data_IF_677470723386
#
_entry.id   IF_677470723386
#
_cell.length_a   1.000
_cell.length_b   1.000
_cell.length_c   1.000
_cell.angle_alpha   90.00
_cell.angle_beta   90.00
_cell.angle_gamma   90.00
#
_symmetry.space_group_name_H-M   'P 1'
#
loop_
_entity.id
_entity.type
_entity.pdbx_description
1 polymer ?
#
# COMPACT_ATOMS: atom_id res chain seq x y z
N UNK A 1 -16.26 -31.73 -5.80
CA UNK A 1 -16.29 -29.97 -6.50
C UNK A 1 -15.31 -28.85 -5.59
N UNK A 2 -14.48 -28.33 -6.39
CA UNK A 2 -13.59 -27.78 -5.35
C UNK A 2 -14.04 -26.43 -4.76
N UNK A 3 -14.47 -26.38 -3.41
CA UNK A 3 -14.85 -25.47 -2.50
C UNK A 3 -14.17 -24.31 -2.87
N UNK A 4 -14.43 -23.04 -2.96
CA UNK A 4 -13.91 -21.72 -3.16
C UNK A 4 -14.85 -20.94 -1.66
N UNK A 5 -13.16 -20.23 -0.79
CA UNK A 5 -13.39 -19.72 -0.11
C UNK A 5 -12.95 -17.72 -0.32
N UNK A 6 -13.89 -17.27 0.84
CA UNK A 6 -13.27 -16.14 1.01
C UNK A 6 -13.43 -15.03 2.38
N UNK A 7 -12.99 -14.37 2.59
CA UNK A 7 -12.63 -13.60 3.52
C UNK A 7 -13.99 -12.04 3.33
N UNK A 8 -14.78 -12.10 4.38
CA UNK A 8 -16.37 -11.34 4.82
C UNK A 8 -16.06 -10.65 5.89
N UNK A 9 -16.55 -9.65 6.26
CA UNK A 9 -16.68 -8.56 7.50
C UNK A 9 -18.11 -8.71 7.11
N UNK A 10 -19.13 -9.44 7.85
CA UNK A 10 -20.85 -9.27 7.73
C UNK A 10 -21.03 -8.05 8.59
N UNK A 11 -20.43 -7.63 9.87
CA UNK A 11 -20.68 -6.52 10.52
C UNK A 11 -19.51 -5.71 11.40
N UNK A 12 -19.44 -4.82 12.40
CA UNK A 12 -18.61 -4.10 12.85
C UNK A 12 -17.78 -5.55 13.44
N UNK A 13 -16.51 -5.12 13.65
CA UNK A 13 -15.49 -6.48 14.43
C UNK A 13 -16.16 -7.33 14.35
N UNK A 14 -16.12 -8.31 13.31
CA UNK A 14 -16.53 -9.36 12.80
C UNK A 14 -16.23 -9.70 11.37
N UNK A 15 -15.08 -10.48 11.41
CA UNK A 15 -14.67 -11.33 10.32
C UNK A 15 -14.97 -12.79 9.94
N UNK A 16 -15.39 -13.29 9.01
CA UNK A 16 -15.57 -14.92 8.75
C UNK A 16 -15.12 -15.26 7.34
N UNK A 17 -14.70 -16.60 6.82
CA UNK A 17 -14.03 -17.16 6.23
C UNK A 17 -15.53 -18.37 5.40
N UNK A 18 -16.04 -17.57 4.52
CA UNK A 18 -17.46 -18.06 3.66
C UNK A 18 -17.05 -18.69 2.62
N UNK A 19 -17.90 -19.98 2.50
CA UNK A 19 -17.63 -20.67 0.58
C UNK A 19 -18.49 -19.93 0.19
N UNK A 20 -18.06 -19.62 -1.31
CA UNK A 20 -18.94 -18.92 -2.30
C UNK A 20 -18.74 -20.06 -3.32
N UNK A 21 -19.70 -19.47 -4.59
CA UNK A 21 -19.62 -20.17 -6.12
C UNK A 21 -18.86 -19.17 -6.66
N UNK A 22 -17.84 -19.47 -7.57
CA UNK A 22 -17.20 -18.60 -8.19
C UNK A 22 -18.33 -18.68 -10.13
N UNK A 23 -18.41 -18.17 -10.72
CA UNK A 23 -19.14 -17.62 -11.83
C UNK A 23 -18.10 -18.59 -12.57
N UNK A 24 -18.71 -19.58 -13.29
CA UNK A 24 -18.51 -20.82 -13.74
C UNK A 24 -18.65 -20.55 -15.34
N UNK A 25 -19.69 -19.78 -15.95
CA UNK A 25 -20.00 -19.13 -17.31
C UNK A 25 -18.82 -19.27 -17.78
N UNK A 26 -18.70 -19.48 -19.19
CA UNK A 26 -17.47 -19.29 -20.07
C UNK A 26 -16.82 -17.65 -19.93
N UNK A 27 -15.51 -17.78 -20.27
CA UNK A 27 -15.04 -16.54 -20.13
C UNK A 27 -15.29 -15.50 -21.48
N UNK A 28 -15.56 -14.48 -20.83
CA UNK A 28 -15.25 -13.34 -21.93
C UNK A 28 -14.10 -13.30 -22.70
N UNK A 29 -13.83 -12.68 -24.10
CA UNK A 29 -13.00 -13.16 -25.09
C UNK A 29 -11.71 -12.45 -23.88
N UNK A 30 -11.54 -11.24 -23.26
CA UNK A 30 -10.52 -10.73 -22.88
C UNK A 30 -10.43 -10.91 -21.21
N UNK A 31 -11.27 -11.84 -20.93
CA UNK A 31 -11.21 -12.40 -19.47
C UNK A 31 -9.77 -13.16 -19.17
N UNK A 32 -9.58 -13.27 -17.89
CA UNK A 32 -8.36 -13.93 -17.64
C UNK A 32 -9.29 -14.71 -15.51
N UNK A 33 -8.85 -15.98 -15.30
CA UNK A 33 -9.69 -16.30 -14.09
C UNK A 33 -8.98 -17.54 -13.74
N UNK A 34 -8.37 -17.88 -12.27
CA UNK A 34 -7.41 -18.92 -11.96
C UNK A 34 -7.53 -19.07 -10.09
N UNK A 35 -7.16 -19.80 -9.40
CA UNK A 35 -6.85 -19.77 -7.83
C UNK A 35 -5.78 -18.38 -7.57
N UNK A 36 -6.41 -17.43 -6.40
CA UNK A 36 -5.49 -17.53 -5.88
C UNK A 36 -4.68 -17.86 -4.90
N UNK A 37 -3.25 -17.03 -5.16
CA UNK A 37 -2.14 -18.14 -4.35
C UNK A 37 -1.61 -16.97 -3.04
N UNK A 38 -1.82 -16.03 -3.06
CA UNK A 38 -1.40 -14.80 -2.06
C UNK A 38 -1.93 -13.64 -2.41
N UNK A 39 -2.23 -12.48 -0.98
CA UNK A 39 -3.08 -11.68 -1.35
C UNK A 39 -2.72 -11.02 -0.02
N UNK A 40 -2.80 -9.40 0.17
CA UNK A 40 -2.24 -8.70 1.07
C UNK A 40 -2.92 -8.11 2.13
N UNK A 41 -3.28 -7.89 3.36
CA UNK A 41 -3.90 -7.73 4.15
C UNK A 41 -3.24 -6.11 4.38
N UNK A 42 -3.63 -5.04 4.01
CA UNK A 42 -3.65 -3.92 4.58
C UNK A 42 -3.76 -3.04 5.94
N UNK A 43 -3.47 -3.30 6.86
CA UNK A 43 -3.63 -3.05 8.37
C UNK A 43 -4.74 -1.46 8.51
N UNK A 44 -3.76 -0.58 7.39
CA UNK A 44 -4.81 0.86 8.26
C UNK A 44 -5.68 0.98 7.31
N UNK A 45 -6.16 0.27 6.56
CA UNK A 45 -7.57 0.77 5.51
C UNK A 45 -8.64 -0.56 5.63
N UNK A 46 -7.79 -1.86 6.17
CA UNK A 46 -8.85 -3.04 6.25
C UNK A 46 -9.17 -2.89 7.57
N UNK A 47 -8.56 -2.81 8.57
CA UNK A 47 -8.84 -2.53 10.38
C UNK A 47 -9.55 -1.53 10.36
N UNK A 48 -9.50 -0.16 9.87
CA UNK A 48 -10.59 1.14 10.04
C UNK A 48 -11.91 0.57 9.65
N UNK A 49 -12.00 -0.23 8.10
CA UNK A 49 -13.22 -0.99 7.77
C UNK A 49 -13.68 -1.81 8.62
N UNK A 50 -12.71 -2.58 9.07
CA UNK A 50 -13.43 -3.86 9.83
C UNK A 50 -14.30 -3.19 11.07
N UNK A 51 -13.71 -2.22 12.02
CA UNK A 51 -14.42 -1.38 12.76
C UNK A 51 -15.42 -0.48 12.89
N UNK A 52 -15.78 0.02 11.14
CA UNK A 52 -16.96 0.47 10.74
C UNK A 52 -18.16 -0.12 11.11
N UNK A 53 -19.26 0.52 11.75
CA UNK A 53 -20.72 -0.19 11.78
C UNK A 53 -21.14 0.02 10.09
N UNK A 54 -22.12 -1.23 9.94
CA UNK A 54 -22.39 -1.55 8.72
C UNK A 54 -23.49 -2.34 8.72
N UNK A 55 -24.60 -2.08 7.56
CA UNK A 55 -25.77 -2.93 7.45
C UNK A 55 -25.45 -4.12 6.23
N UNK A 56 -24.68 -3.84 5.56
CA UNK A 56 -23.91 -4.70 4.08
C UNK A 56 -22.92 -5.24 4.49
N UNK A 57 -22.75 -6.94 4.05
CA UNK A 57 -21.44 -7.28 4.28
C UNK A 57 -20.06 -6.27 3.63
N UNK A 58 -19.10 -6.16 3.82
CA UNK A 58 -17.88 -6.15 3.19
C UNK A 58 -17.07 -7.04 2.77
N UNK A 59 -16.44 -7.06 1.47
CA UNK A 59 -15.64 -7.89 1.12
C UNK A 59 -13.94 -7.52 0.83
N UNK A 60 -13.22 -7.46 2.14
CA UNK A 60 -11.94 -6.74 2.07
C UNK A 60 -11.00 -7.63 1.07
N UNK A 61 -10.09 -6.33 1.19
CA UNK A 61 -8.77 -7.07 0.03
C UNK A 61 -9.10 -5.97 -1.07
N UNK A 62 -7.85 -5.50 -1.75
CA UNK A 62 -7.47 -4.81 -2.72
C UNK A 62 -6.11 -5.19 -3.44
N UNK A 63 -5.53 -6.29 -3.28
CA UNK A 63 -4.58 -6.76 -3.94
C UNK A 63 -3.78 -8.55 -3.72
N UNK A 64 -3.85 -9.24 -4.90
CA UNK A 64 -3.35 -10.47 -4.53
C UNK A 64 -2.70 -10.89 -5.74
N UNK A 65 -2.21 -12.09 -6.08
CA UNK A 65 -1.66 -12.68 -6.96
C UNK A 65 -2.33 -13.65 -7.53
N UNK A 66 -2.72 -14.59 -8.37
CA UNK A 66 -3.39 -15.34 -8.64
C UNK A 66 -2.54 -16.20 -9.78
N UNK A 67 -2.37 -17.75 -10.07
CA UNK A 67 -1.92 -18.16 -11.01
C UNK A 67 -3.46 -18.20 -12.41
N UNK A 68 -2.91 -18.32 -13.30
CA UNK A 68 -3.73 -17.82 -14.23
C UNK A 68 -4.24 -19.76 -14.84
N UNK A 69 -5.69 -20.10 -14.93
CA UNK A 69 -5.93 -21.30 -15.05
C UNK A 69 -6.76 -21.24 -16.31
N UNK A 70 -7.71 -20.34 -16.57
CA UNK A 70 -8.28 -19.82 -17.62
C UNK A 70 -8.27 -18.89 -18.85
N UNK A 71 -8.41 -18.63 -19.78
CA UNK A 71 -8.08 -17.61 -20.60
C UNK A 71 -9.14 -17.17 -21.34
N UNK A 72 -9.45 -16.08 -21.81
CA UNK A 72 -10.01 -16.37 -22.96
C UNK A 72 -9.96 -15.29 -24.28
N UNK A 73 -10.69 -15.81 -25.26
CA UNK A 73 -10.05 -16.23 -26.97
C UNK A 73 -8.95 -15.10 -27.43
N UNK A 74 -9.14 -13.88 -26.96
CA UNK A 74 -8.29 -12.58 -27.31
C UNK A 74 -6.99 -12.88 -26.11
N UNK A 75 -7.03 -13.18 -25.12
CA UNK A 75 -5.84 -12.79 -24.08
C UNK A 75 -4.57 -13.80 -24.81
N UNK A 76 -3.40 -13.16 -25.59
CA UNK A 76 -2.16 -13.34 -26.34
C UNK A 76 -0.78 -13.45 -25.28
N UNK A 77 -0.94 -12.37 -24.13
CA UNK A 77 0.53 -12.10 -23.22
C UNK A 77 0.16 -12.40 -21.94
N UNK A 78 -0.44 -13.61 -21.58
CA UNK A 78 -0.56 -14.45 -20.26
C UNK A 78 -1.17 -16.08 -21.17
N UNK A 79 -0.59 -17.00 -20.13
CA UNK A 79 -1.07 -18.16 -20.35
C UNK A 79 -1.45 -18.97 -19.03
N UNK A 80 -2.43 -20.21 -18.67
CA UNK A 80 -2.66 -20.64 -17.98
C UNK A 80 -0.79 -21.19 -17.38
N UNK A 81 -0.62 -20.99 -16.10
CA UNK A 81 0.63 -21.11 -15.11
C UNK A 81 1.07 -20.08 -15.08
N UNK A 82 1.11 -18.86 -16.00
CA UNK A 82 1.60 -17.50 -15.32
C UNK A 82 0.77 -17.15 -13.97
N UNK A 83 1.49 -16.14 -12.87
CA UNK A 83 1.28 -15.41 -12.22
C UNK A 83 0.96 -14.02 -12.65
N UNK A 84 -0.29 -13.77 -11.80
CA UNK A 84 -0.68 -12.21 -12.75
C UNK A 84 -0.84 -11.57 -10.84
N UNK A 85 -0.58 -10.08 -11.13
CA UNK A 85 -1.07 -9.75 -9.94
C UNK A 85 -2.53 -8.60 -10.20
N UNK A 86 -3.34 -8.85 -9.50
CA UNK A 86 -4.45 -7.90 -9.52
C UNK A 86 -5.21 -6.97 -8.47
N UNK A 87 -5.70 -6.13 -8.70
CA UNK A 87 -6.29 -5.47 -7.47
C UNK A 87 -7.63 -6.08 -7.04
N UNK A 88 -7.61 -7.00 -6.53
CA UNK A 88 -8.86 -7.99 -6.20
C UNK A 88 -9.08 -8.44 -4.52
N UNK A 89 -10.37 -8.92 -3.98
CA UNK A 89 -10.92 -9.23 -2.52
C UNK A 89 -9.70 -10.32 -2.09
N UNK A 90 -9.62 -10.45 -0.39
CA UNK A 90 -9.41 -11.86 -0.55
C UNK A 90 -10.70 -12.99 -0.48
N UNK A 91 -10.44 -13.57 -1.61
CA UNK A 91 -11.00 -14.76 -1.93
C UNK A 91 -10.05 -16.03 -2.28
N UNK A 92 -10.28 -17.07 -2.95
CA UNK A 92 -9.69 -18.09 -3.08
C UNK A 92 -9.50 -18.47 -4.87
N UNK A 93 -10.60 -17.57 -5.49
CA UNK A 93 -10.20 -17.62 -6.70
C UNK A 93 -10.98 -16.22 -7.82
N UNK A 94 -10.16 -16.06 -8.65
CA UNK A 94 -10.55 -14.81 -9.44
C UNK A 94 -10.71 -14.78 -10.80
N UNK A 95 -11.46 -14.19 -11.08
CA UNK A 95 -12.42 -13.49 -12.48
C UNK A 95 -12.53 -12.09 -12.68
N UNK A 96 -11.43 -11.99 -13.83
CA UNK A 96 -11.27 -10.15 -14.29
C UNK A 96 -10.97 -10.09 -15.87
N UNK A 97 -11.35 -8.49 -15.81
CA UNK A 97 -10.67 -8.78 -17.37
C UNK A 97 -9.09 -8.34 -17.54
N UNK A 98 -8.00 -9.16 -18.68
CA UNK A 98 -6.80 -8.86 -18.58
C UNK A 98 -6.27 -7.56 -18.14
N UNK A 99 -7.11 -6.54 -18.63
CA UNK A 99 -6.18 -4.91 -18.74
C UNK A 99 -6.11 -4.62 -16.81
N UNK A 100 -6.64 -5.48 -16.14
CA UNK A 100 -7.06 -5.14 -14.93
C UNK A 100 -5.77 -5.94 -13.94
N UNK A 101 -4.85 -6.95 -14.76
CA UNK A 101 -4.38 -7.36 -14.27
C UNK A 101 -2.53 -7.38 -14.82
N UNK A 102 -1.42 -7.50 -14.03
CA UNK A 102 -0.17 -7.34 -14.38
C UNK A 102 0.32 -8.81 -14.31
N UNK A 103 1.34 -9.47 -15.47
CA UNK A 103 1.70 -10.13 -14.90
C UNK A 103 3.47 -10.29 -14.22
N UNK A 104 3.48 -10.79 -13.37
CA UNK A 104 4.48 -11.28 -12.53
C UNK A 104 5.70 -11.37 -13.03
N UNK A 105 6.52 -10.71 -12.58
CA UNK A 105 8.33 -10.88 -13.45
C UNK A 105 8.66 -12.31 -12.88
N UNK A 106 8.95 -13.17 -13.80
CA UNK A 106 9.51 -14.66 -13.59
C UNK A 106 10.21 -14.43 -11.99
N UNK A 107 10.52 -15.96 -11.33
CA UNK A 107 11.66 -15.72 -9.98
C UNK A 107 10.71 -15.24 -9.15
N UNK A 108 10.07 -14.10 -9.17
CA UNK A 108 9.02 -13.31 -8.35
C UNK A 108 8.41 -13.63 -7.02
N UNK A 109 8.24 -14.61 -5.84
CA UNK A 109 7.38 -15.11 -5.33
C UNK A 109 6.42 -14.42 -5.09
N UNK A 110 4.90 -15.08 -4.80
CA UNK A 110 3.57 -14.70 -4.74
C UNK A 110 3.69 -13.66 -3.80
N UNK A 111 3.80 -13.83 -2.61
CA UNK A 111 3.94 -13.16 -1.51
C UNK A 111 4.87 -12.00 -1.32
N UNK A 112 5.62 -11.78 -2.13
CA UNK A 112 6.11 -10.59 -2.08
C UNK A 112 5.45 -9.31 -3.63
N UNK A 113 5.29 -10.18 -4.52
CA UNK A 113 4.57 -9.32 -5.37
C UNK A 113 3.33 -8.86 -5.06
N UNK A 114 2.68 -8.96 -3.91
CA UNK A 114 1.47 -8.62 -3.53
C UNK A 114 2.12 -6.83 -2.95
N UNK A 115 3.22 -6.48 -2.96
CA UNK A 115 3.71 -5.30 -2.14
C UNK A 115 3.83 -4.42 -2.90
N UNK A 116 3.37 -4.20 -4.07
CA UNK A 116 3.54 -3.96 -5.45
C UNK A 116 2.62 -2.24 -5.51
N UNK A 117 1.03 -2.90 -4.74
CA UNK A 117 0.41 -1.62 -4.44
C UNK A 117 1.28 -1.01 -3.25
N UNK A 118 1.77 -1.47 -2.37
CA UNK A 118 1.98 -0.65 -1.45
C UNK A 118 3.29 0.74 -1.73
N UNK A 119 4.12 0.86 -2.68
CA UNK A 119 4.61 1.10 -3.75
C UNK A 119 4.20 2.21 -4.50
N UNK A 120 3.22 1.91 -5.02
CA UNK A 120 2.34 2.70 -6.14
C UNK A 120 1.71 4.37 -5.05
N UNK A 121 1.47 4.20 -4.01
CA UNK A 121 0.94 5.02 -3.09
C UNK A 121 2.30 6.61 -2.87
N UNK A 122 3.49 6.14 -2.65
CA UNK A 122 4.62 6.77 -2.92
C UNK A 122 5.15 7.04 -4.49
N UNK A 123 5.25 6.37 -5.55
CA UNK A 123 5.24 6.53 -7.17
C UNK A 123 4.22 7.82 -7.69
N UNK A 124 2.81 7.92 -6.79
CA UNK A 124 2.29 8.65 -7.20
C UNK A 124 2.55 9.80 -6.75
N UNK A 125 2.93 10.04 -5.57
CA UNK A 125 3.22 10.60 -5.41
C UNK A 125 4.47 11.68 -5.95
N UNK A 126 5.33 10.60 -6.14
CA UNK A 126 6.54 11.63 -6.67
C UNK A 126 6.91 11.42 -7.84
N UNK A 127 5.55 11.35 -8.90
CA UNK A 127 4.74 11.64 -10.12
C UNK A 127 4.12 12.76 -10.28
N UNK A 128 3.47 13.34 -9.09
CA UNK A 128 2.76 14.30 -9.09
C UNK A 128 3.51 15.60 -8.20
N UNK A 129 4.48 15.51 -7.57
CA UNK A 129 5.54 16.39 -7.10
C UNK A 129 6.27 17.54 -7.74
N UNK A 130 6.65 18.55 -7.40
CA UNK A 130 7.49 19.71 -8.13
C UNK A 130 8.76 19.80 -7.27
N UNK A 131 8.63 18.71 -5.95
CA UNK A 131 9.99 18.20 -5.75
C UNK A 131 10.71 17.80 -6.58
N UNK A 132 12.38 17.94 -6.73
CA UNK A 132 13.47 17.14 -7.26
C UNK A 132 14.50 16.11 -6.56
N UNK A 133 14.86 15.28 -7.20
CA UNK A 133 16.41 14.87 -6.91
C UNK A 133 17.16 15.40 -7.09
N UNK A 134 18.49 15.69 -6.05
CA UNK A 134 18.65 15.21 -5.00
C UNK A 134 17.94 15.36 -3.31
N UNK A 135 16.91 16.54 -3.20
CA UNK A 135 16.38 17.57 -2.28
C UNK A 135 15.82 16.61 -1.58
N UNK A 136 15.88 16.59 -0.28
CA UNK A 136 15.54 15.95 1.13
C UNK A 136 13.64 15.37 0.62
N UNK A 137 13.40 14.69 1.04
CA UNK A 137 12.22 14.16 1.31
C UNK A 137 12.35 13.73 2.61
N UNK A 138 11.33 13.73 3.13
CA UNK A 138 10.99 13.10 4.72
C UNK A 138 9.54 12.47 4.86
N UNK A 139 9.69 11.26 5.37
CA UNK A 139 8.71 10.29 5.36
C UNK A 139 8.08 10.07 6.85
N UNK A 140 7.23 9.91 7.43
CA UNK A 140 6.70 10.10 8.51
C UNK A 140 5.51 8.99 8.91
N UNK A 141 5.91 8.06 9.85
CA UNK A 141 5.04 6.73 9.87
C UNK A 141 5.40 5.95 8.95
N UNK A 142 6.78 4.75 9.63
CA UNK A 142 6.99 3.59 9.41
C UNK A 142 6.42 2.27 9.39
N UNK A 143 4.86 2.68 9.00
CA UNK A 143 4.18 1.47 8.86
C UNK A 143 4.46 0.62 7.47
N UNK A 144 3.40 0.12 7.07
CA UNK A 144 4.39 -0.82 5.47
C UNK A 144 4.14 0.25 4.68
N UNK A 145 3.32 1.05 4.43
CA UNK A 145 3.30 2.50 3.47
C UNK A 145 4.37 3.15 3.68
N UNK A 146 4.91 3.81 5.11
CA UNK A 146 5.98 4.26 5.14
C UNK A 146 7.13 3.65 4.57
N UNK A 147 7.41 2.44 5.01
CA UNK A 147 8.52 1.69 4.99
C UNK A 147 8.80 1.39 3.09
N UNK A 148 7.76 1.63 2.29
CA UNK A 148 7.57 1.16 1.09
C UNK A 148 8.27 2.33 0.25
N UNK A 149 7.37 3.93 1.33
CA UNK A 149 8.11 5.37 0.31
C UNK A 149 8.97 5.70 0.74
N UNK A 150 9.86 5.24 1.42
CA UNK A 150 11.11 5.73 2.27
C UNK A 150 11.99 5.02 0.93
N UNK A 151 11.89 3.66 0.71
CA UNK A 151 12.44 3.16 -0.28
C UNK A 151 12.34 3.40 -1.96
N UNK A 152 11.24 3.98 -1.95
CA UNK A 152 11.05 4.12 -3.14
C UNK A 152 11.30 6.02 -3.40
N UNK A 153 11.39 6.95 -2.71
CA UNK A 153 12.27 7.80 -2.29
C UNK A 153 13.79 7.66 -2.63
N UNK A 154 14.30 6.92 -2.13
CA UNK A 154 15.97 6.85 -2.17
C UNK A 154 15.96 6.31 -3.57
N UNK A 155 15.43 5.47 -3.91
CA UNK A 155 15.57 4.68 -5.56
C UNK A 155 15.06 5.33 -6.48
N UNK A 156 14.04 6.77 -6.33
CA UNK A 156 14.39 7.58 -7.05
C UNK A 156 14.82 8.66 -7.05
N UNK A 157 16.18 8.79 -6.12
CA UNK A 157 17.63 9.60 -6.09
C UNK A 157 17.29 11.01 -4.76
N UNK A 158 15.87 10.77 -3.86
CA UNK A 158 15.95 11.82 -3.33
C UNK A 158 17.14 11.64 -2.24
N UNK A 159 17.54 12.27 -1.05
CA UNK A 159 17.95 12.17 0.17
C UNK A 159 16.86 11.84 0.75
N UNK A 160 16.96 10.81 2.04
CA UNK A 160 15.44 10.21 3.15
C UNK A 160 15.88 10.71 4.14
N UNK A 161 15.60 11.11 4.90
CA UNK A 161 14.83 10.98 6.57
C UNK A 161 13.64 10.30 6.65
N UNK A 162 13.52 9.78 8.05
CA UNK A 162 12.49 9.02 8.55
C UNK A 162 12.04 8.94 9.76
N UNK A 163 10.62 9.26 9.85
CA UNK A 163 10.40 9.17 11.39
C UNK A 163 9.54 8.17 11.71
N UNK A 164 9.29 7.25 13.12
CA UNK A 164 8.28 6.89 13.59
C UNK A 164 8.57 6.79 15.22
N UNK A 165 7.31 7.00 16.05
CA UNK A 165 7.90 6.50 17.35
C UNK A 165 7.96 4.91 17.72
N UNK A 166 7.42 4.03 17.30
CA UNK A 166 8.12 2.27 17.50
C UNK A 166 9.85 2.54 17.05
N UNK A 167 10.20 1.95 17.81
CA UNK A 167 11.50 1.58 18.06
C UNK A 167 12.07 0.34 16.41
N UNK A 168 11.07 -0.76 17.10
CA UNK A 168 10.80 -1.72 16.08
C UNK A 168 10.86 -1.39 14.66
N UNK A 169 9.94 -0.08 14.38
CA UNK A 169 9.88 0.16 13.56
C UNK A 169 11.07 0.54 12.03
N UNK A 170 12.03 1.71 13.10
CA UNK A 170 12.85 2.19 13.16
C UNK A 170 14.20 1.30 13.22
N UNK A 171 14.50 0.26 13.88
CA UNK A 171 15.46 -0.86 14.03
C UNK A 171 14.59 -1.31 11.98
N UNK A 172 13.68 -1.69 11.86
CA UNK A 172 13.58 -1.74 10.47
C UNK A 172 14.17 -0.95 9.01
N UNK A 173 13.73 0.15 9.07
CA UNK A 173 14.04 1.19 8.79
C UNK A 173 15.82 1.29 8.43
N UNK A 174 16.39 1.16 9.49
CA UNK A 174 17.92 0.94 9.69
C UNK A 174 18.69 -0.36 8.79
N UNK A 175 18.13 -1.71 9.05
CA UNK A 175 18.06 -2.42 8.16
C UNK A 175 17.78 -2.42 6.65
N UNK A 176 17.39 -1.49 6.28
CA UNK A 176 17.38 -1.36 5.29
C UNK A 176 18.09 -0.13 4.73
N UNK A 177 18.72 0.40 5.57
CA UNK A 177 20.19 1.18 5.06
C UNK A 177 19.71 3.01 5.05
N UNK A 178 19.08 3.33 6.33
CA UNK A 178 18.42 4.16 6.21
C UNK A 178 19.09 5.11 7.15
N UNK A 179 19.81 5.81 7.57
CA UNK A 179 21.06 6.75 8.40
C UNK A 179 19.78 7.79 9.18
N UNK A 180 19.23 8.61 8.58
CA UNK A 180 18.49 9.59 9.55
C UNK A 180 17.12 8.91 9.79
N UNK A 181 17.26 8.37 10.64
CA UNK A 181 16.32 7.91 11.39
C UNK A 181 15.98 8.28 12.96
N UNK A 182 15.15 9.32 12.83
CA UNK A 182 14.09 9.80 13.62
C UNK A 182 12.79 8.97 14.96
N UNK A 183 13.20 9.55 16.23
CA UNK A 183 11.82 9.00 17.16
C UNK A 183 10.60 9.50 17.01
N UNK A 184 10.51 11.00 16.61
CA UNK A 184 9.37 11.99 16.01
C UNK A 184 10.16 13.09 14.86
N UNK A 185 8.89 13.94 14.11
CA UNK A 185 9.53 14.85 13.56
C UNK A 185 10.52 15.86 14.34
N UNK A 186 11.73 16.17 13.66
CA UNK A 186 11.99 17.31 14.03
C UNK A 186 12.46 18.30 14.17
N UNK A 187 11.17 19.22 14.70
CA UNK A 187 11.22 20.40 13.82
C UNK A 187 12.05 21.30 14.15
N UNK A 188 13.05 20.93 15.37
CA UNK A 188 13.79 22.06 15.31
C UNK A 188 15.32 21.83 15.46
N UNK A 189 15.80 20.71 14.80
CA UNK A 189 16.70 20.23 14.18
C UNK A 189 17.22 20.61 12.88
N UNK A 190 18.62 21.54 12.81
CA UNK A 190 18.72 22.40 11.86
C UNK A 190 18.86 21.66 10.58
N UNK A 191 19.40 20.63 10.64
CA UNK A 191 19.26 19.59 9.43
C UNK A 191 18.08 18.89 8.43
N UNK A 192 17.24 19.21 8.88
CA UNK A 192 15.53 18.96 8.35
C UNK A 192 14.70 20.37 8.31
N UNK A 193 14.30 20.62 9.68
CA UNK A 193 14.12 21.96 9.52
C UNK A 193 14.01 22.91 9.07
N UNK A 194 13.19 23.53 7.81
CA UNK A 194 13.04 24.55 6.94
C UNK A 194 14.34 24.01 5.61
N UNK A 195 14.50 22.14 5.44
CA UNK A 195 15.39 21.91 4.36
C UNK A 195 14.37 20.82 3.93
N UNK A 196 13.46 20.34 4.10
CA UNK A 196 12.61 19.38 3.33
C UNK A 196 11.87 20.16 2.59
N UNK A 197 12.35 19.29 1.37
CA UNK A 197 11.26 19.60 0.06
C UNK A 197 10.22 19.15 -0.30
N UNK A 198 10.16 17.57 0.27
CA UNK A 198 8.74 16.38 0.10
C UNK A 198 8.41 16.07 1.31
N UNK A 199 7.43 16.43 2.18
CA UNK A 199 6.67 15.75 3.15
C UNK A 199 6.23 14.72 3.10
N UNK A 200 6.32 13.27 3.65
CA UNK A 200 5.29 12.35 2.95
C UNK A 200 4.85 11.75 4.60
N UNK A 201 3.30 12.58 4.76
CA UNK A 201 3.23 11.40 5.55
C UNK A 201 2.42 10.30 5.90
N UNK A 202 2.70 9.60 6.24
CA UNK A 202 1.94 7.87 6.08
C UNK A 202 1.34 7.71 7.23
N UNK A 203 1.28 8.37 8.03
CA UNK A 203 0.24 8.49 10.29
C UNK A 203 -0.85 8.52 9.46
N UNK A 204 -1.31 9.45 9.36
CA UNK A 204 -2.53 10.38 9.06
C UNK A 204 -2.94 10.70 10.49
N UNK A 205 -1.84 11.32 11.36
CA UNK A 205 -1.98 11.80 12.21
C UNK A 205 -2.24 13.97 11.84
N UNK A 206 -3.46 14.60 12.40
CA UNK A 206 -3.44 16.15 12.39
C UNK A 206 -1.79 16.57 12.90
N UNK A 207 -1.19 16.40 13.93
CA UNK A 207 -0.18 17.20 14.53
C UNK A 207 1.24 16.81 13.85
N UNK A 208 1.10 15.00 13.22
CA UNK A 208 2.05 15.07 12.28
C UNK A 208 1.88 15.94 11.08
N UNK A 209 1.07 16.68 10.55
CA UNK A 209 0.81 17.10 9.00
C UNK A 209 1.44 17.88 9.41
N UNK A 210 0.81 19.18 10.53
CA UNK A 210 1.38 20.63 11.03
C UNK A 210 3.05 20.55 11.56
N UNK A 211 3.48 19.62 11.62
CA UNK A 211 4.83 19.14 12.53
C UNK A 211 5.51 18.77 10.77
N UNK A 212 5.29 18.09 9.79
CA UNK A 212 5.73 18.42 8.44
C UNK A 212 5.43 19.54 8.04
N UNK A 213 3.90 20.61 8.18
CA UNK A 213 4.05 21.92 7.70
C UNK A 213 5.67 22.88 8.35
N UNK A 214 6.10 22.54 9.30
CA UNK A 214 7.23 23.02 10.20
C UNK A 214 8.65 22.97 9.26
N UNK A 215 8.52 21.42 8.77
CA UNK A 215 10.05 20.92 8.73
C UNK A 215 10.26 21.19 6.96
N UNK A 216 8.74 22.09 6.10
CA UNK A 216 9.35 22.19 4.90
C UNK A 216 9.78 23.38 4.37
N UNK A 217 10.66 23.94 3.75
CA UNK A 217 11.04 24.51 3.17
C UNK A 217 9.73 26.04 2.29
N UNK A 218 10.36 27.26 2.49
CA UNK A 218 8.99 28.00 1.59
C UNK A 218 8.91 26.91 0.23
N UNK A 219 7.40 27.21 -0.37
CA UNK A 219 7.19 26.53 -1.19
C UNK A 219 7.52 24.33 -1.03
N UNK A 220 7.91 24.16 0.13
CA UNK A 220 7.99 22.56 0.00
C UNK A 220 6.58 22.24 0.35
N UNK A 221 6.35 20.65 -0.32
CA UNK A 221 5.31 19.76 -0.21
C UNK A 221 4.85 19.18 1.02
N UNK A 222 4.02 18.79 1.55
CA UNK A 222 3.49 18.53 2.48
C UNK A 222 2.37 17.05 1.87
N UNK A 223 2.14 15.86 1.81
CA UNK A 223 1.37 15.33 0.68
C UNK A 223 0.89 14.02 1.97
N UNK A 224 -0.35 14.06 2.17
CA UNK A 224 -1.44 13.31 2.81
C UNK A 224 -1.73 11.74 2.56
N UNK A 225 -0.50 11.15 2.93
CA UNK A 225 -0.56 9.63 2.18
C UNK A 225 -1.41 8.61 3.54
N UNK A 226 -0.82 8.92 4.27
CA UNK A 226 -1.83 8.18 5.67
C UNK A 226 -3.39 8.96 5.48
N UNK A 227 -4.28 8.09 5.73
CA UNK A 227 -5.75 7.87 5.55
C UNK A 227 -6.44 8.46 6.77
N UNK A 228 -6.76 9.86 7.40
CA UNK A 228 -6.83 10.43 8.29
C UNK A 228 -8.89 9.93 8.71
N UNK A 229 -8.50 8.43 9.34
CA UNK A 229 -9.92 7.67 9.66
C UNK A 229 -10.91 8.07 10.81
N UNK A 230 -9.89 8.80 11.78
CA UNK A 230 -10.43 9.42 12.80
C UNK A 230 -9.66 10.54 13.39
N UNK A 231 -10.12 11.41 14.37
CA UNK A 231 -9.39 12.50 14.54
C UNK A 231 -8.29 11.79 15.89
N UNK A 232 -7.61 12.90 16.07
CA UNK A 232 -6.52 12.06 16.91
C UNK A 232 -5.67 13.09 17.28
N UNK A 233 -5.88 14.40 17.33
CA UNK A 233 -5.72 15.71 17.78
C UNK A 233 -6.50 16.80 18.47
N UNK A 234 -6.33 17.15 19.33
CA UNK A 234 -7.03 18.98 19.46
C UNK A 234 -6.52 20.37 18.58
N UNK A 235 -5.64 20.06 17.61
CA UNK A 235 -4.95 20.93 16.72
C UNK A 235 -5.83 21.67 15.73
N UNK A 236 -5.80 23.07 15.77
CA UNK A 236 -7.18 24.05 15.18
C UNK A 236 -6.75 23.76 13.57
N UNK A 237 -8.09 23.87 12.91
CA UNK A 237 -7.84 23.66 11.41
C UNK A 237 -7.07 25.39 11.10
N UNK A 238 -6.92 26.14 12.19
CA UNK A 238 -6.64 27.81 12.03
C UNK A 238 -5.05 27.67 11.73
N UNK A 239 -4.81 26.96 12.69
CA UNK A 239 -2.83 26.76 12.97
C UNK A 239 -2.50 26.19 11.99
N UNK A 240 -3.09 25.13 11.30
CA UNK A 240 -2.91 24.19 9.80
C UNK A 240 -3.32 25.42 8.53
N UNK A 241 -4.06 25.92 8.68
CA UNK A 241 -4.33 26.95 7.77
C UNK A 241 -3.00 28.10 8.15
N UNK A 242 -2.67 28.52 8.90
CA UNK A 242 -1.92 29.74 9.25
C UNK A 242 -0.48 29.54 8.88
N UNK A 243 -0.35 28.06 8.97
CA UNK A 243 1.11 27.41 8.95
C UNK A 243 1.61 28.07 7.18
N UNK A 244 0.16 26.92 6.52
CA UNK A 244 0.04 26.89 5.06
C UNK A 244 0.19 28.30 4.47
N UNK A 245 -0.31 29.25 4.81
CA UNK A 245 -0.90 30.89 4.66
C UNK A 245 0.75 32.00 4.63
N UNK A 246 1.63 31.56 6.22
CA UNK A 246 2.64 32.42 6.09
C UNK A 246 3.75 31.33 5.67
N UNK A 247 4.20 30.32 5.42
CA UNK A 247 5.40 29.12 5.14
C UNK A 247 5.31 28.73 3.97
N UNK A 248 4.18 29.46 3.08
CA UNK A 248 3.75 28.92 1.23
C UNK A 248 4.00 27.32 1.00
N UNK A 249 3.17 26.58 2.48
CA UNK A 249 3.23 25.64 2.02
C UNK A 249 2.40 25.13 1.07
N UNK A 250 2.69 24.07 0.43
CA UNK A 250 1.49 23.06 -0.74
C UNK A 250 1.53 22.18 -0.13
N UNK A 251 0.20 21.73 0.91
CA UNK A 251 -0.31 21.08 1.59
C UNK A 251 -1.47 20.09 0.17
N UNK A 252 -1.17 18.85 0.09
CA UNK A 252 -2.03 18.24 -0.91
C UNK A 252 -2.04 16.67 -0.39
N UNK A 253 -3.22 16.07 -1.35
CA UNK A 253 -3.55 14.86 -1.09
C UNK A 253 -2.44 13.88 -1.56
N UNK A 254 -2.27 13.13 -1.11
CA UNK A 254 -1.36 11.45 -1.83
C UNK A 254 -1.73 10.64 -2.59
N UNK A 255 -3.33 10.62 -2.74
CA UNK A 255 -4.50 8.87 -3.15
C UNK A 255 -3.88 8.87 -4.61
N UNK A 256 -3.97 7.45 -4.32
CA UNK A 256 -3.16 6.86 -5.86
C UNK A 256 -4.01 7.25 -6.99
N UNK A 257 -5.17 8.12 -6.55
CA UNK A 257 -5.92 8.21 -7.96
C UNK A 257 -6.14 9.59 -7.93
N UNK A 258 -4.84 10.71 -7.44
CA UNK A 258 -4.53 11.39 -8.47
C UNK A 258 -4.05 11.33 -10.01
N UNK A 259 -3.71 9.91 -10.20
CA UNK A 259 -3.10 9.81 -11.77
C UNK A 259 -3.97 8.81 -12.26
N UNK A 260 -3.91 8.79 -13.32
CA UNK A 260 -5.05 7.56 -14.10
C UNK A 260 -4.69 6.01 -13.84
N UNK A 261 -5.85 5.37 -13.82
CA UNK A 261 -5.72 3.93 -13.91
C UNK A 261 -4.49 3.55 -14.69
N UNK A 262 -5.09 3.25 -15.95
CA UNK A 262 -3.92 3.41 -17.07
C UNK A 262 -3.76 4.63 -17.81
N UNK A 263 -2.12 4.64 -18.34
CA UNK A 263 -2.43 5.90 -18.93
C UNK A 263 -2.76 6.12 -20.50
N UNK A 264 -2.84 7.16 -20.82
CA UNK A 264 -3.89 7.74 -22.08
C UNK A 264 -2.80 7.79 -23.00
N UNK A 265 -1.85 7.94 -22.57
CA UNK A 265 -0.56 8.68 -23.72
C UNK A 265 0.68 7.92 -23.41
N UNK A 266 1.61 7.76 -23.82
CA UNK A 266 3.14 7.39 -23.92
C UNK A 266 4.01 8.11 -22.77
N UNK A 267 4.28 8.05 -22.14
CA UNK A 267 4.87 8.34 -20.51
C UNK A 267 4.32 8.98 -19.65
N UNK A 268 2.68 8.74 -19.89
CA UNK A 268 2.23 9.30 -18.97
C UNK A 268 2.12 8.32 -17.47
N UNK A 269 2.44 9.07 -16.09
CA UNK A 269 2.03 8.09 -15.29
C UNK A 269 0.64 7.64 -14.75
N UNK A 270 0.94 6.53 -14.50
CA UNK A 270 -0.36 5.41 -14.28
C UNK A 270 -0.47 5.17 -13.30
N UNK A 271 -1.68 4.29 -12.57
CA UNK A 271 -1.69 3.31 -11.46
C UNK A 271 -0.99 1.85 -11.82
N UNK A 272 -1.20 1.56 -12.53
CA UNK A 272 -0.97 0.24 -13.14
C UNK A 272 0.37 0.57 -13.51
N UNK A 273 0.78 1.42 -14.50
CA UNK A 273 2.12 1.17 -15.02
C UNK A 273 3.21 1.86 -13.28
N UNK A 274 2.86 2.57 -12.30
CA UNK A 274 3.57 2.13 -11.01
C UNK A 274 3.57 1.10 -10.78
N UNK A 275 2.58 0.35 -10.62
CA UNK A 275 2.56 -1.20 -10.46
C UNK A 275 3.49 -1.73 -10.64
N UNK A 276 3.35 -1.79 -12.73
CA UNK A 276 4.19 -2.88 -12.95
C UNK A 276 5.90 -2.60 -13.03
N UNK A 277 6.54 -1.29 -12.61
CA UNK A 277 7.36 -0.96 -11.94
C UNK A 277 7.90 -1.17 -10.39
N UNK A 278 6.90 -1.33 -10.35
CA UNK A 278 7.09 -1.91 -8.71
C UNK A 278 7.42 -3.32 -8.54
N UNK A 279 6.55 -4.11 -9.43
CA UNK A 279 7.15 -5.49 -9.66
C UNK A 279 8.42 -5.87 -10.33
N UNK A 280 8.30 -5.24 -10.89
CA UNK A 280 10.09 -4.80 -11.47
C UNK A 280 11.22 -4.64 -10.29
N UNK A 281 10.77 -3.83 -9.64
CA UNK A 281 11.87 -3.09 -8.39
C UNK A 281 11.91 -4.47 -7.27
N UNK A 282 10.73 -4.86 -7.25
CA UNK A 282 10.81 -6.10 -6.36
C UNK A 282 11.39 -6.91 -6.88
N UNK A 283 11.51 -7.65 -8.21
CA UNK A 283 11.78 -9.19 -8.75
C UNK A 283 13.85 -8.65 -8.93
N UNK A 284 14.09 -7.30 -8.69
CA UNK A 284 15.24 -6.91 -8.99
C UNK A 284 15.93 -7.00 -7.53
N UNK A 285 15.39 -6.98 -6.32
CA UNK A 285 15.63 -6.65 -5.07
C UNK A 285 16.20 -5.50 -4.79
N UNK A 286 15.45 -3.92 -5.29
CA UNK A 286 15.71 -2.76 -5.16
C UNK A 286 14.58 -2.70 -4.55
N UNK A 287 13.40 -2.85 -4.04
CA UNK A 287 12.41 -2.88 -2.95
C UNK A 287 12.54 -3.96 -2.01
N UNK A 288 12.71 -4.29 -1.05
CA UNK A 288 13.25 -4.61 0.14
C UNK A 288 11.44 -5.26 0.65
N UNK A 289 11.13 -6.21 1.11
CA UNK A 289 10.16 -6.61 2.21
C UNK A 289 10.53 -7.26 2.91
N UNK A 290 11.55 -7.99 3.45
CA UNK A 290 12.31 -8.84 4.23
C UNK A 290 11.48 -8.09 5.54
N UNK A 291 11.43 -9.39 6.38
CA UNK A 291 11.22 -8.62 7.96
C UNK A 291 9.50 -8.22 7.86
N UNK A 292 9.13 -7.43 7.06
CA UNK A 292 7.72 -6.98 6.50
C UNK A 292 6.74 -7.75 7.21
N UNK A 293 7.02 -8.50 6.82
CA UNK A 293 5.08 -9.64 6.57
C UNK A 293 5.70 -11.02 7.84
N UNK A 294 4.06 -11.72 8.10
CA UNK A 294 4.20 -13.02 8.02
C UNK A 294 3.06 -13.31 7.63
N UNK A 295 3.18 -14.72 7.11
CA UNK A 295 1.70 -15.80 6.29
C UNK A 295 0.97 -15.84 6.95
N UNK A 296 -0.47 -15.69 6.99
CA UNK A 296 -1.07 -16.73 7.53
C UNK A 296 -2.36 -17.55 6.50
N UNK A 297 -2.93 -18.76 7.16
CA UNK A 297 -4.28 -19.30 6.65
C UNK A 297 -5.38 -17.99 6.86
N UNK A 298 -6.02 -18.14 5.34
CA UNK A 298 -6.97 -17.20 5.19
C UNK A 298 -8.41 -17.39 6.10
N UNK A 299 -8.43 -18.96 6.31
CA UNK A 299 -9.42 -19.67 7.31
C UNK A 299 -9.33 -18.68 8.77
N UNK A 300 -7.87 -18.44 9.09
CA UNK A 300 -8.10 -18.04 10.53
C UNK A 300 -7.69 -16.32 10.26
N UNK A 301 -8.62 -15.87 9.25
CA UNK A 301 -9.09 -14.28 9.04
C UNK A 301 -9.33 -13.39 10.28
N UNK A 302 -10.52 -14.44 10.99
CA UNK A 302 -11.21 -13.83 12.22
C UNK A 302 -9.68 -13.30 13.19
N UNK A 303 -8.76 -14.23 13.73
CA UNK A 303 -7.95 -14.01 14.52
C UNK A 303 -6.68 -13.46 14.13
N UNK A 304 -6.56 -13.32 12.66
CA UNK A 304 -5.45 -11.99 11.97
C UNK A 304 -5.87 -10.52 12.28
N UNK A 305 -7.70 -10.55 12.08
CA UNK A 305 -7.82 -8.90 12.31
C UNK A 305 -7.84 -8.73 13.88
N UNK A 306 -8.53 -9.69 14.61
CA UNK A 306 -8.36 -9.71 15.88
C UNK A 306 -6.57 -8.71 16.44
N UNK A 307 -6.49 -9.90 16.03
CA UNK A 307 -4.55 -9.32 16.39
C UNK A 307 -3.95 -7.72 16.16
N UNK A 308 -4.42 -7.84 15.17
CA UNK A 308 -3.91 -6.31 14.37
C UNK A 308 -4.93 -5.24 14.89
N UNK A 309 -5.83 -5.45 15.18
CA UNK A 309 -7.02 -4.24 15.96
C UNK A 309 -6.53 -4.22 17.38
N UNK A 310 -6.14 -5.28 18.10
CA UNK A 310 -5.66 -5.44 19.17
C UNK A 310 -3.98 -4.62 19.38
N UNK A 311 -3.43 -4.85 18.31
CA UNK A 311 -1.95 -4.02 18.12
C UNK A 311 -0.94 -5.41 18.63
N UNK A 312 -1.17 -6.41 19.09
CA UNK A 312 -0.81 -7.62 19.47
C UNK A 312 -0.06 -8.29 17.98
N UNK A 313 0.33 -7.49 17.00
CA UNK A 313 1.39 -8.54 15.99
C UNK A 313 2.86 -7.89 15.75
N UNK A 314 3.38 -9.45 15.38
CA UNK A 314 4.86 -9.33 15.48
C UNK A 314 4.72 -8.87 13.54
N UNK A 315 4.47 -8.54 13.29
CA UNK A 315 5.32 -7.78 11.50
C UNK A 315 3.83 -7.16 11.12
N UNK A 316 4.60 -5.88 10.83
CA UNK A 316 3.97 -4.83 9.96
C UNK A 316 2.67 -5.17 9.04
N UNK A 317 3.07 -6.04 8.41
CA UNK A 317 1.92 -6.74 7.63
C UNK A 317 1.93 -8.57 7.51
N UNK A 318 0.74 -8.32 6.85
CA UNK A 318 -0.13 -9.92 6.91
C UNK A 318 -0.37 -10.59 5.30
N UNK A 319 0.28 -11.72 4.74
CA UNK A 319 -0.08 -11.84 4.11
C UNK A 319 -0.70 -13.13 3.95
N UNK A 320 -2.21 -13.46 3.37
CA UNK A 320 -2.89 -14.61 3.33
C UNK A 320 -2.22 -15.87 1.92
N UNK A 321 -2.05 -16.74 2.57
CA UNK A 321 -1.50 -17.91 1.79
C UNK A 321 -3.03 -18.66 1.41
N UNK A 322 -3.53 -18.69 0.24
CA UNK A 322 -4.21 -19.64 -0.21
C UNK A 322 -4.01 -20.69 -0.75
N UNK A 323 -3.23 -21.16 -0.84
CA UNK A 323 -2.39 -22.43 -1.68
C UNK A 323 -2.91 -23.85 -0.84
N UNK A 324 -3.56 -23.36 0.28
CA UNK A 324 -4.07 -24.33 1.26
C UNK A 324 -5.40 -24.81 1.35
N UNK A 325 -6.28 -23.19 0.69
CA UNK A 325 -7.97 -23.18 0.99
C UNK A 325 -8.35 -23.25 -0.40
N UNK A 326 -7.71 -23.85 -1.29
CA UNK A 326 -8.73 -24.39 -2.22
C UNK A 326 -8.85 -26.18 -2.26
N UNK A 327 -9.01 -26.72 -1.08
CA UNK A 327 -9.43 -28.01 -1.17
C UNK A 327 -10.57 -28.32 -1.92
#
# INVERSE_FOLDING_TARGET
MVTHGRIVVPRSRNVTFETFEPNDAPLGEHEIAGPTVASLLSAGTEIALYRLERTEPFYPGYCCVFRVGRVGSAVTDVAPGDYVYAMAPHQSYQRLPRKEALKVPAGLAPEIAVFARMANMAMTAIATTAARPPQLAFVNGLGLIGQMTAQVCRLTGYEVAVADPSEERRAIARSFGFERVYDRIPIDDTAVAGRVSLFLDCGGKEQDVIDGCRTVHPNGEVVLIGVPWTQRSERTAHELISLVFHRYVRLRSGWEWEIPLHAEREGQPSVMGSKAAALRWLAEGWLRVDDLYETADPRDAEAVYRRIDMREREKIATVFDWRSAAT
#
